data_IF_877098654062
#
_entry.id   IF_877098654062
#
_cell.length_a   1.000
_cell.length_b   1.000
_cell.length_c   1.000
_cell.angle_alpha   90.00
_cell.angle_beta   90.00
_cell.angle_gamma   90.00
#
_symmetry.space_group_name_H-M   'P 1'
#
loop_
_entity.id
_entity.type
_entity.pdbx_description
1 polymer ?
#
# COMPACT_ATOMS: atom_id res chain seq x y z
N UNK A 1 -21.97 -68.78 -10.31
CA UNK A 1 -21.59 -67.94 -10.86
C UNK A 1 -21.63 -67.18 -9.84
N UNK A 2 -20.48 -66.87 -9.45
CA UNK A 2 -20.61 -66.08 -8.04
C UNK A 2 -19.88 -64.50 -8.88
N UNK A 3 -20.52 -63.12 -9.12
CA UNK A 3 -20.39 -61.98 -9.55
C UNK A 3 -19.38 -61.21 -8.22
N UNK A 4 -18.18 -60.61 -8.71
CA UNK A 4 -17.70 -59.89 -7.53
C UNK A 4 -18.05 -58.43 -7.87
N UNK A 5 -18.73 -57.70 -6.94
CA UNK A 5 -19.06 -56.31 -7.28
C UNK A 5 -17.95 -55.91 -6.60
N UNK A 6 -16.93 -54.82 -7.75
CA UNK A 6 -16.06 -54.36 -7.36
C UNK A 6 -16.86 -52.42 -6.76
N UNK A 7 -16.55 -52.19 -5.46
CA UNK A 7 -17.58 -51.08 -5.29
C UNK A 7 -16.10 -50.40 -5.39
N UNK A 8 -16.17 -49.27 -6.39
CA UNK A 8 -15.13 -48.00 -6.62
C UNK A 8 -15.46 -46.90 -5.75
N UNK A 9 -14.94 -46.93 -4.70
CA UNK A 9 -14.97 -45.57 -4.09
C UNK A 9 -14.44 -44.43 -4.31
N UNK A 10 -15.80 -43.71 -5.00
CA UNK A 10 -15.07 -41.53 -5.43
C UNK A 10 -14.53 -40.89 -4.07
N UNK A 11 -13.55 -40.57 -3.61
CA UNK A 11 -13.47 -39.77 -2.65
C UNK A 11 -13.08 -38.37 -2.82
N UNK A 12 -14.83 -38.09 -2.44
CA UNK A 12 -14.54 -36.34 -2.77
C UNK A 12 -13.79 -35.60 -1.82
N UNK A 13 -12.84 -35.13 -2.19
CA UNK A 13 -12.07 -33.74 -1.45
C UNK A 13 -12.62 -32.27 -1.35
N UNK A 14 -13.33 -32.19 -0.84
CA UNK A 14 -13.55 -30.64 -0.49
C UNK A 14 -12.93 -29.73 0.23
N UNK A 15 -11.84 -29.40 -0.48
CA UNK A 15 -10.95 -28.10 0.06
C UNK A 15 -11.84 -26.73 0.27
N UNK A 16 -12.00 -26.43 1.51
CA UNK A 16 -12.37 -25.42 1.97
C UNK A 16 -11.30 -24.34 1.58
N UNK A 17 -11.52 -23.46 1.48
CA UNK A 17 -10.28 -22.43 1.37
C UNK A 17 -10.78 -21.74 2.62
N UNK A 18 -9.26 -21.73 3.52
CA UNK A 18 -8.96 -21.03 4.78
C UNK A 18 -8.79 -19.76 4.22
N UNK A 19 -9.15 -19.02 4.17
CA UNK A 19 -8.43 -17.28 3.90
C UNK A 19 -7.70 -16.45 5.21
N UNK A 20 -6.78 -16.45 4.83
CA UNK A 20 -5.90 -15.61 6.22
C UNK A 20 -6.97 -14.44 5.54
N UNK A 21 -7.12 -13.65 7.51
CA UNK A 21 -8.12 -12.89 7.99
C UNK A 21 -7.84 -11.64 7.27
N UNK A 22 -6.09 -11.55 6.90
CA UNK A 22 -5.56 -10.59 6.10
C UNK A 22 -4.21 -10.67 5.61
N UNK A 23 -3.40 -9.86 4.78
CA UNK A 23 -2.99 -10.21 3.86
C UNK A 23 -1.30 -10.18 4.61
N UNK A 24 -0.48 -11.32 4.46
CA UNK A 24 0.69 -11.38 5.17
C UNK A 24 2.37 -10.80 4.62
N UNK A 25 3.14 -11.15 4.66
CA UNK A 25 4.35 -10.97 5.14
C UNK A 25 4.65 -10.48 3.02
N UNK A 26 5.87 -9.78 3.22
CA UNK A 26 6.13 -9.52 1.79
C UNK A 26 7.04 -10.72 0.72
N UNK A 27 6.04 -10.85 -0.24
CA UNK A 27 6.75 -12.44 -1.27
C UNK A 27 5.83 -13.22 -0.82
N UNK A 28 4.44 -13.26 -0.19
CA UNK A 28 3.61 -14.20 0.00
C UNK A 28 2.44 -13.85 -1.00
N UNK A 29 1.27 -14.46 -1.02
CA UNK A 29 0.26 -14.17 -1.92
C UNK A 29 -0.81 -13.79 -1.20
N UNK A 30 -1.33 -12.70 -2.27
CA UNK A 30 -2.26 -11.54 -1.80
C UNK A 30 -1.45 -10.64 -0.64
N UNK A 31 -0.22 -10.12 -0.53
CA UNK A 31 0.53 -9.36 0.23
C UNK A 31 -0.01 -8.00 -1.05
N UNK A 32 -0.34 -6.96 0.36
CA UNK A 32 -0.49 -5.76 0.01
C UNK A 32 0.59 -5.00 -0.31
N UNK A 33 1.91 -4.99 0.17
CA UNK A 33 3.03 -4.09 0.28
C UNK A 33 3.30 -3.50 -1.04
N UNK A 34 3.66 -2.30 -0.74
CA UNK A 34 4.49 -1.53 -1.89
C UNK A 34 5.70 -1.09 -1.75
N UNK A 35 6.97 -1.47 -2.72
CA UNK A 35 7.77 -1.42 -2.86
C UNK A 35 8.24 -0.08 -2.65
N UNK A 36 9.06 0.74 -2.17
CA UNK A 36 9.26 2.09 -2.19
C UNK A 36 9.85 2.57 -3.63
N UNK A 37 10.48 1.78 -4.42
CA UNK A 37 10.68 2.18 -5.95
C UNK A 37 9.17 2.14 -7.56
N UNK A 38 8.17 1.59 -6.38
CA UNK A 38 7.53 1.41 -7.33
C UNK A 38 6.77 2.48 -8.14
N UNK A 39 6.83 2.24 -9.01
CA UNK A 39 6.42 3.31 -10.05
C UNK A 39 5.08 4.14 -9.78
N UNK A 40 4.33 3.63 -8.87
CA UNK A 40 2.70 3.64 -8.44
C UNK A 40 2.72 5.35 -7.83
N UNK A 41 3.76 5.34 -7.07
CA UNK A 41 4.42 6.86 -6.42
C UNK A 41 4.47 7.80 -7.56
N UNK A 42 4.02 8.45 -7.19
CA UNK A 42 4.24 10.11 -8.27
C UNK A 42 4.49 11.43 -7.45
N UNK A 43 4.12 11.20 -6.37
CA UNK A 43 4.45 12.54 -5.14
C UNK A 43 4.96 11.82 -3.93
N UNK A 44 5.21 12.74 -2.95
CA UNK A 44 5.61 12.37 -1.49
C UNK A 44 5.79 13.45 -0.52
N UNK A 45 5.32 12.90 0.51
CA UNK A 45 5.53 14.08 2.01
C UNK A 45 6.11 15.39 1.83
N UNK A 46 5.79 16.66 1.54
CA UNK A 46 6.35 17.66 1.59
C UNK A 46 7.62 18.09 2.46
N UNK A 47 6.39 18.36 3.63
CA UNK A 47 6.60 18.10 4.82
C UNK A 47 6.06 17.21 6.42
N UNK A 48 6.57 17.57 7.20
CA UNK A 48 6.62 16.65 8.87
C UNK A 48 6.17 17.46 9.47
N UNK A 49 6.07 17.69 10.13
CA UNK A 49 5.58 18.41 12.14
C UNK A 49 5.47 17.02 13.05
N UNK A 50 6.60 16.73 13.90
CA UNK A 50 6.64 15.79 15.16
C UNK A 50 6.24 16.52 16.56
N UNK A 51 5.40 15.95 16.95
CA UNK A 51 4.94 15.83 18.06
C UNK A 51 5.61 14.44 19.45
N UNK A 52 6.83 14.73 19.42
CA UNK A 52 7.66 13.33 20.32
C UNK A 52 6.68 12.98 21.15
N UNK A 53 6.99 11.82 21.49
CA UNK A 53 6.35 10.38 22.53
C UNK A 53 7.21 10.11 23.31
N UNK A 54 6.83 9.36 24.52
CA UNK A 54 7.80 9.09 25.92
C UNK A 54 8.73 8.32 25.14
N UNK A 55 9.63 7.81 25.85
CA UNK A 55 10.87 6.86 25.49
C UNK A 55 9.91 5.37 26.54
N UNK A 56 8.84 5.82 27.42
CA UNK A 56 7.98 4.75 28.18
C UNK A 56 6.86 5.57 28.50
N UNK A 57 6.33 5.08 28.25
CA UNK A 57 4.56 5.57 29.07
C UNK A 57 4.65 5.84 30.08
N UNK A 58 4.49 4.54 30.45
CA UNK A 58 4.55 3.95 32.05
C UNK A 58 5.76 4.51 33.28
N UNK A 59 6.62 5.36 32.68
CA UNK A 59 7.82 6.17 33.16
C UNK A 59 8.16 7.65 32.95
N UNK A 60 7.06 8.50 32.92
CA UNK A 60 7.25 9.43 31.95
C UNK A 60 8.97 10.30 32.23
N UNK A 61 9.32 10.20 33.36
CA UNK A 61 10.87 10.45 33.72
C UNK A 61 11.72 9.99 32.91
N UNK A 62 12.11 9.65 32.30
CA UNK A 62 13.02 8.87 30.71
C UNK A 62 12.76 9.84 29.75
N UNK A 63 11.73 11.32 29.66
CA UNK A 63 11.46 12.04 28.85
C UNK A 63 11.09 11.19 27.45
N UNK A 64 11.44 12.20 26.35
CA UNK A 64 10.45 11.97 25.28
C UNK A 64 12.17 11.43 24.56
N UNK A 65 11.32 10.16 23.04
CA UNK A 65 12.35 9.68 21.75
C UNK A 65 12.82 10.78 21.69
N UNK A 66 14.05 10.46 20.61
CA UNK A 66 15.07 12.04 20.63
C UNK A 66 15.84 11.35 18.76
N UNK A 67 15.42 10.44 18.33
CA UNK A 67 16.35 9.90 17.36
C UNK A 67 15.65 10.32 16.26
N UNK A 68 16.42 10.59 15.12
CA UNK A 68 16.46 11.26 13.55
C UNK A 68 15.59 12.84 13.65
N UNK A 69 14.63 13.74 12.71
CA UNK A 69 14.44 14.63 12.42
C UNK A 69 13.28 15.04 11.44
N UNK A 70 12.33 15.73 11.40
CA UNK A 70 11.31 15.83 10.66
C UNK A 70 11.94 15.88 9.02
N UNK A 71 12.94 16.03 8.72
CA UNK A 71 13.62 15.57 7.06
C UNK A 71 13.79 14.25 6.61
N UNK A 72 13.82 13.44 7.74
CA UNK A 72 13.88 12.02 7.52
C UNK A 72 12.26 11.32 7.08
N UNK A 73 11.59 11.98 7.22
CA UNK A 73 10.42 11.84 6.63
C UNK A 73 9.65 11.91 5.70
N UNK A 74 10.41 12.94 4.98
CA UNK A 74 9.79 13.89 3.54
C UNK A 74 10.84 13.69 2.51
N UNK A 75 9.77 13.43 1.33
CA UNK A 75 10.61 13.21 -0.05
C UNK A 75 10.57 12.01 -0.23
N UNK A 76 11.25 11.42 -1.43
CA UNK A 76 11.38 10.02 -1.62
C UNK A 76 12.21 9.46 -0.98
N UNK A 77 11.49 8.38 -0.66
CA UNK A 77 12.87 6.66 0.04
C UNK A 77 13.12 6.24 -0.92
N UNK A 78 14.47 6.63 -0.53
CA UNK A 78 15.12 6.27 -1.77
C UNK A 78 16.31 5.05 -1.37
N UNK A 79 16.44 4.48 -0.20
CA UNK A 79 17.09 3.63 0.67
C UNK A 79 16.22 2.44 1.40
N UNK A 80 16.84 1.58 2.12
CA UNK A 80 16.00 0.77 3.23
C UNK A 80 17.52 1.54 4.39
N UNK A 81 17.94 1.96 4.78
CA UNK A 81 19.11 2.63 6.04
C UNK A 81 18.20 3.00 6.71
N UNK A 82 18.21 1.74 7.96
CA UNK A 82 17.35 2.00 9.21
C UNK A 82 17.27 3.53 9.83
N UNK A 83 18.54 4.00 9.50
CA UNK A 83 18.65 5.74 10.36
C UNK A 83 18.01 6.28 9.42
N UNK A 84 17.95 6.29 8.54
CA UNK A 84 16.50 7.41 7.45
C UNK A 84 15.05 6.93 8.09
N UNK A 85 15.06 7.57 9.60
CA UNK A 85 13.67 7.54 9.98
C UNK A 85 13.68 8.98 11.20
N UNK A 86 12.01 9.05 11.80
CA UNK A 86 11.82 9.64 12.75
C UNK A 86 11.46 9.14 13.96
N UNK A 87 11.71 8.90 15.19
CA UNK A 87 10.94 7.79 15.97
C UNK A 87 10.21 8.56 16.57
N UNK A 88 8.71 7.95 16.46
CA UNK A 88 7.51 8.97 17.21
C UNK A 88 7.59 8.27 18.87
N UNK A 89 8.02 7.30 19.15
CA UNK A 89 7.90 7.03 20.64
C UNK A 89 6.48 7.00 20.90
N UNK A 90 6.74 6.21 22.41
CA UNK A 90 5.03 6.06 23.03
C UNK A 90 3.86 7.57 22.80
N UNK A 91 3.14 7.44 22.03
CA UNK A 91 1.65 8.31 21.71
C UNK A 91 2.50 9.56 21.24
N UNK A 92 3.50 9.53 20.31
CA UNK A 92 3.70 9.90 19.11
C UNK A 92 3.22 10.37 18.02
N UNK A 93 3.30 11.43 17.72
CA UNK A 93 2.96 11.52 16.43
C UNK A 93 3.69 12.39 15.22
N UNK A 94 2.94 12.30 14.36
CA UNK A 94 3.81 13.27 12.82
C UNK A 94 2.76 13.60 12.21
N UNK A 95 2.92 15.00 11.35
CA UNK A 95 1.60 15.28 10.45
C UNK A 95 2.39 15.68 8.99
N UNK A 96 1.99 15.25 8.34
CA UNK A 96 2.70 15.08 6.56
C UNK A 96 1.67 16.23 5.93
N UNK A 97 2.25 16.49 5.31
CA UNK A 97 1.31 17.82 4.24
C UNK A 97 2.51 17.66 2.58
N UNK A 98 1.11 17.56 1.86
CA UNK A 98 1.87 17.60 0.13
C UNK A 98 1.80 18.56 -0.89
N UNK A 99 2.30 18.75 -1.73
CA UNK A 99 2.49 20.02 -2.71
C UNK A 99 0.95 19.62 -3.38
N UNK A 100 0.48 18.34 -3.77
CA UNK A 100 -1.03 18.56 -3.88
C UNK A 100 -1.81 17.84 -3.42
N UNK A 101 -2.83 17.70 -2.66
CA UNK A 101 -3.79 17.49 -2.41
C UNK A 101 -4.00 15.85 -2.66
N UNK A 102 -3.73 14.61 -1.89
CA UNK A 102 -4.24 13.32 -1.75
C UNK A 102 -5.74 13.41 -2.28
N UNK A 103 -5.90 12.27 -3.44
CA UNK A 103 -7.34 12.20 -3.90
C UNK A 103 -7.93 11.15 -3.71
N UNK A 104 -9.29 10.40 -3.25
CA UNK A 104 -9.91 8.96 -3.35
C UNK A 104 -9.86 8.09 -4.76
N UNK A 105 -9.07 7.52 -5.27
CA UNK A 105 -8.82 6.73 -6.73
C UNK A 105 -9.10 5.96 -6.41
N UNK A 106 -8.83 4.95 -7.53
CA UNK A 106 -8.84 3.34 -7.82
C UNK A 106 -8.11 2.87 -7.13
N UNK A 107 -8.53 2.07 -5.36
CA UNK A 107 -7.59 1.26 -4.95
C UNK A 107 -6.98 2.36 -4.26
N UNK A 108 -5.45 2.07 -3.46
CA UNK A 108 -4.30 2.52 -2.64
C UNK A 108 -4.29 4.01 -3.39
N UNK A 109 -4.57 5.04 -2.35
CA UNK A 109 -3.76 6.08 -2.85
C UNK A 109 -3.12 6.58 -2.04
N UNK A 110 -1.74 6.54 -1.15
CA UNK A 110 -1.15 6.43 -0.46
C UNK A 110 -0.27 5.44 0.16
N UNK A 111 1.11 5.52 0.71
CA UNK A 111 1.77 4.34 1.81
C UNK A 111 2.55 4.78 2.78
N UNK A 112 2.69 4.25 3.54
CA UNK A 112 3.18 4.99 4.91
C UNK A 112 4.38 4.11 5.04
N UNK A 113 5.50 4.38 5.19
CA UNK A 113 6.66 3.72 5.34
C UNK A 113 7.49 3.14 7.06
N UNK A 114 7.81 2.45 7.09
CA UNK A 114 8.71 2.27 8.18
C UNK A 114 9.88 1.53 8.00
N UNK A 115 11.19 1.17 8.89
CA UNK A 115 12.27 1.16 8.88
C UNK A 115 12.56 -0.05 9.66
N UNK A 116 11.27 -1.10 9.77
CA UNK A 116 11.58 -2.63 10.13
C UNK A 116 12.81 -3.26 9.40
N UNK A 117 13.52 -4.25 10.63
CA UNK A 117 14.49 -4.82 9.70
C UNK A 117 14.20 -6.44 9.18
N UNK A 118 13.04 -6.64 9.54
CA UNK A 118 12.31 -7.90 9.10
C UNK A 118 11.07 -8.22 9.29
N UNK A 119 10.72 -9.46 9.01
CA UNK A 119 8.68 -9.44 8.08
C UNK A 119 8.22 -9.81 9.99
N UNK A 120 8.98 -9.33 10.43
CA UNK A 120 8.53 -10.00 12.41
C UNK A 120 8.56 -8.87 13.89
N UNK A 121 9.97 -7.91 13.53
CA UNK A 121 9.87 -6.86 14.38
C UNK A 121 9.33 -6.14 13.45
N UNK A 122 8.19 -5.67 14.00
CA UNK A 122 7.28 -4.75 13.10
C UNK A 122 6.97 -3.59 14.62
N UNK A 123 6.96 -1.96 14.23
CA UNK A 123 6.45 -1.38 15.33
C UNK A 123 5.48 -0.50 14.19
N UNK A 124 4.26 -0.04 14.95
CA UNK A 124 3.06 -0.08 14.29
C UNK A 124 2.77 1.39 14.46
N UNK A 125 1.72 1.92 13.56
CA UNK A 125 1.01 3.16 14.02
C UNK A 125 -0.24 3.31 13.42
N UNK A 126 -0.99 3.97 13.79
CA UNK A 126 -2.37 4.27 13.42
C UNK A 126 -2.11 5.58 12.48
N UNK A 127 -3.19 5.22 11.56
CA UNK A 127 -3.11 6.68 10.39
C UNK A 127 -4.49 7.41 10.20
N UNK A 128 -4.38 8.34 10.24
CA UNK A 128 -5.54 9.49 9.69
C UNK A 128 -5.51 10.74 9.12
N UNK A 129 -6.20 10.58 8.38
CA UNK A 129 -6.32 12.17 7.20
C UNK A 129 -7.64 13.30 7.34
N UNK A 130 -6.99 14.25 6.89
CA UNK A 130 -7.42 15.42 6.84
C UNK A 130 -7.58 16.48 5.61
N UNK A 131 -8.81 16.77 5.37
CA UNK A 131 -9.03 18.28 4.55
C UNK A 131 -8.44 19.45 4.57
N UNK A 132 -8.46 19.60 6.16
CA UNK A 132 -8.48 21.02 6.61
C UNK A 132 -7.12 21.44 7.56
N UNK A 133 -6.41 19.92 8.31
CA UNK A 133 -5.75 20.13 9.29
C UNK A 133 -5.84 20.50 10.61
N UNK A 134 -7.49 20.04 11.00
CA UNK A 134 -8.37 20.54 12.18
C UNK A 134 -8.98 18.86 12.69
N UNK A 135 -9.71 18.59 11.78
CA UNK A 135 -10.34 17.51 11.56
C UNK A 135 -10.33 16.04 11.43
N UNK A 136 -9.47 15.11 11.87
CA UNK A 136 -8.67 14.31 11.48
C UNK A 136 -10.02 12.91 11.45
N UNK A 137 -9.44 11.81 10.20
CA UNK A 137 -10.16 10.39 10.03
C UNK A 137 -9.28 9.09 9.89
N UNK A 138 -9.49 8.55 10.83
CA UNK A 138 -8.92 7.26 10.90
C UNK A 138 -9.17 6.47 10.07
N UNK A 139 -8.10 5.63 9.28
CA UNK A 139 -8.50 4.19 8.80
C UNK A 139 -9.38 3.03 10.00
N UNK A 140 -10.36 2.62 9.04
CA UNK A 140 -10.74 1.01 9.97
C UNK A 140 -10.07 0.37 10.51
N UNK A 141 -9.11 0.33 11.79
CA UNK A 141 -8.29 -0.80 12.05
C UNK A 141 -8.45 -1.97 12.57
N UNK A 142 -7.69 -2.68 12.46
CA UNK A 142 -8.13 -4.13 13.33
C UNK A 142 -6.78 -5.07 13.27
N UNK A 143 -6.54 -5.21 14.92
CA UNK A 143 -5.93 -6.18 15.36
C UNK A 143 -6.30 -7.42 16.36
N UNK A 144 -5.60 -8.37 15.72
CA UNK A 144 -5.51 -9.81 15.94
C UNK A 144 -4.47 -10.44 16.84
N UNK A 145 -4.20 -9.34 17.23
CA UNK A 145 -2.66 -9.86 18.29
C UNK A 145 -3.43 -10.28 19.39
N UNK A 146 -2.68 -11.43 20.06
CA UNK A 146 -2.67 -11.79 21.05
C UNK A 146 -2.32 -10.87 22.63
N UNK A 147 -3.35 -10.79 23.38
CA UNK A 147 -3.14 -9.95 24.48
C UNK A 147 -2.97 -10.59 25.72
N UNK A 148 -2.73 -12.16 25.70
CA UNK A 148 -2.47 -12.66 27.05
C UNK A 148 -1.34 -12.77 27.23
N UNK A 149 -0.04 -12.13 26.71
CA UNK A 149 1.01 -12.21 26.87
C UNK A 149 1.71 -10.92 26.23
N UNK A 150 2.60 -9.97 26.83
CA UNK A 150 3.36 -8.67 25.81
C UNK A 150 4.04 -9.21 25.02
N UNK A 151 3.69 -8.73 24.18
CA UNK A 151 5.24 -8.87 23.01
C UNK A 151 6.18 -7.54 23.95
N UNK A 152 7.17 -8.62 23.69
CA UNK A 152 8.36 -7.64 24.70
C UNK A 152 9.24 -6.74 23.42
N UNK A 153 10.16 -5.50 23.71
CA UNK A 153 10.99 -4.95 23.09
C UNK A 153 11.50 -5.28 21.97
N UNK A 154 11.79 -6.76 21.96
CA UNK A 154 12.43 -7.19 20.27
C UNK A 154 11.83 -8.29 19.93
N UNK A 155 10.33 -8.10 20.33
CA UNK A 155 9.31 -9.55 19.88
C UNK A 155 8.86 -9.62 18.78
N UNK A 156 7.86 -10.94 18.25
CA UNK A 156 7.81 -10.90 17.12
C UNK A 156 6.05 -11.02 16.60
N UNK A 157 5.44 -10.06 15.92
CA UNK A 157 4.29 -9.53 15.45
C UNK A 157 4.09 -10.38 13.81
N UNK A 158 2.72 -11.11 13.97
CA UNK A 158 2.25 -11.61 12.96
C UNK A 158 1.51 -10.52 12.08
N UNK A 159 2.10 -10.25 10.91
CA UNK A 159 1.38 -9.34 10.14
C UNK A 159 0.00 -10.13 9.66
N UNK A 160 -0.47 -10.82 9.65
CA UNK A 160 -1.57 -11.66 8.60
C UNK A 160 -2.62 -10.99 10.29
N UNK A 161 -2.74 -10.86 11.21
CA UNK A 161 -3.17 -9.89 12.45
C UNK A 161 -3.60 -8.79 12.33
N UNK A 162 -3.66 -8.12 10.80
CA UNK A 162 -3.41 -6.48 11.45
C UNK A 162 -3.95 -6.36 9.96
N UNK A 163 -4.53 -4.85 10.07
CA UNK A 163 -5.30 -3.99 9.05
C UNK A 163 -5.29 -2.73 9.09
N UNK A 164 -5.16 -2.26 8.35
CA UNK A 164 -4.74 -0.87 8.25
C UNK A 164 -4.03 -0.13 9.34
N UNK A 165 -2.83 -0.79 9.74
CA UNK A 165 -2.12 -0.39 10.84
C UNK A 165 -0.44 -0.38 10.26
N UNK A 166 0.18 1.44 9.68
CA UNK A 166 1.33 1.48 9.11
C UNK A 166 2.33 0.33 9.99
N UNK A 167 3.25 -0.10 9.16
CA UNK A 167 4.96 -0.95 9.88
C UNK A 167 4.02 -2.22 9.94
N UNK A 168 3.74 -3.00 9.09
CA UNK A 168 3.20 -3.79 8.74
C UNK A 168 4.04 -4.71 8.14
N UNK A 169 5.17 -4.33 7.28
CA UNK A 169 5.70 -4.70 6.24
C UNK A 169 7.58 -4.31 6.86
N UNK A 170 8.04 -4.77 6.40
CA UNK A 170 10.06 -4.66 6.50
C UNK A 170 10.16 -3.38 6.03
N UNK A 171 11.43 -3.08 6.19
CA UNK A 171 11.60 -1.67 5.12
C UNK A 171 11.64 -1.69 4.16
N UNK A 172 11.27 -0.84 3.54
CA UNK A 172 11.98 -0.87 1.61
C UNK A 172 9.93 -1.33 1.41
N UNK A 173 9.26 -1.24 2.11
CA UNK A 173 7.85 -1.49 1.49
C UNK A 173 6.45 -0.84 2.40
N UNK A 174 6.35 -0.06 2.00
CA UNK A 174 5.18 0.50 2.33
C UNK A 174 3.73 0.38 2.71
N UNK A 175 3.09 -0.15 3.82
CA UNK A 175 1.92 -0.14 3.84
C UNK A 175 0.68 0.91 3.25
N UNK A 176 -0.06 0.30 2.29
CA UNK A 176 -0.64 1.08 1.39
C UNK A 176 -2.32 1.30 2.33
N UNK A 177 -2.77 2.75 1.85
CA UNK A 177 -3.89 2.77 2.44
C UNK A 177 -4.82 3.34 1.54
N UNK A 178 -6.45 2.97 1.79
CA UNK A 178 -7.11 3.49 0.47
C UNK A 178 -8.21 4.18 0.75
N UNK A 179 -8.30 5.41 1.09
CA UNK A 179 -8.90 6.57 1.22
C UNK A 179 -10.69 6.16 1.00
N UNK A 180 -10.82 5.09 0.49
CA UNK A 180 -12.54 4.89 0.19
C UNK A 180 -13.25 4.26 1.44
N UNK A 181 -11.76 3.11 2.32
CA UNK A 181 -12.29 2.67 3.48
C UNK A 181 -13.05 3.24 4.50
N UNK A 182 -12.37 4.90 4.76
CA UNK A 182 -13.02 6.03 5.92
C UNK A 182 -13.89 5.94 5.19
N UNK A 183 -14.86 6.00 6.50
CA UNK A 183 -16.51 6.40 6.49
C UNK A 183 -16.29 8.38 5.83
N UNK A 184 -17.67 7.86 4.79
CA UNK A 184 -18.27 9.55 4.49
C UNK A 184 -18.23 10.41 5.84
N UNK A 185 -17.99 11.69 5.16
CA UNK A 185 -18.24 12.92 6.76
C UNK A 185 -18.28 14.09 5.95
N UNK A 186 -19.20 14.46 6.65
CA UNK A 186 -19.16 16.47 6.20
C UNK A 186 -18.18 17.83 6.04
N UNK A 187 -17.22 16.75 7.39
CA UNK A 187 -16.07 18.14 7.25
C UNK A 187 -14.63 16.93 6.61
N UNK A 188 -14.71 15.77 5.90
CA UNK A 188 -14.15 15.00 5.16
C UNK A 188 -14.39 15.34 3.63
N UNK A 189 -13.58 16.19 2.72
CA UNK A 189 -13.03 15.85 1.24
C UNK A 189 -11.90 15.12 1.16
N UNK A 190 -12.57 13.79 0.61
CA UNK A 190 -11.67 12.39 0.18
C UNK A 190 -10.64 13.08 -1.10
N UNK A 191 -11.35 13.83 -1.65
CA UNK A 191 -10.53 14.48 -3.02
C UNK A 191 -9.95 15.66 -2.78
N UNK A 192 -10.05 16.34 -1.12
CA UNK A 192 -8.85 17.18 -0.85
C UNK A 192 -8.37 16.66 0.41
N UNK A 193 -7.48 15.38 0.66
CA UNK A 193 -6.81 15.28 1.64
C UNK A 193 -5.39 16.09 1.25
N UNK A 194 -5.75 16.83 2.54
CA UNK A 194 -4.22 17.94 3.14
C UNK A 194 -3.23 17.59 3.67
N UNK A 195 -3.69 16.89 4.38
CA UNK A 195 -2.74 16.32 5.71
C UNK A 195 -2.95 14.94 5.61
N UNK A 196 -1.67 13.96 6.09
CA UNK A 196 -1.59 12.66 6.74
C UNK A 196 -1.19 12.61 8.00
N UNK A 197 -1.84 12.43 9.19
CA UNK A 197 -1.67 12.04 10.57
C UNK A 197 -1.13 10.75 10.53
N UNK A 198 0.41 10.09 11.09
CA UNK A 198 0.57 8.87 11.85
C UNK A 198 1.00 9.31 13.13
N UNK A 199 0.23 8.35 13.76
CA UNK A 199 0.32 8.25 15.24
C UNK A 199 0.64 6.43 15.84
N UNK A 200 2.08 6.42 16.57
CA UNK A 200 2.28 5.56 17.16
C UNK A 200 1.51 4.48 17.86
N UNK A 201 1.86 3.25 17.88
CA UNK A 201 1.23 2.42 18.87
C UNK A 201 1.29 2.33 20.02
N UNK A 202 1.56 2.61 21.32
CA UNK A 202 1.40 2.37 22.63
C UNK A 202 1.00 0.78 22.38
N UNK A 203 2.17 -0.01 22.35
CA UNK A 203 2.40 -1.36 22.21
C UNK A 203 1.88 -2.40 23.22
N UNK A 204 1.53 -1.53 24.72
CA UNK A 204 1.19 -2.42 26.01
C UNK A 204 -0.13 -3.53 26.02
N UNK A 205 -0.42 -4.20 26.52
CA UNK A 205 -1.25 -4.73 26.96
C UNK A 205 -1.93 -3.98 28.14
N UNK A 206 -1.22 -3.23 28.57
CA UNK A 206 -1.66 -2.75 30.25
C UNK A 206 -3.11 -1.38 29.39
N UNK A 207 -4.20 -1.65 30.03
CA UNK A 207 -5.31 -0.98 29.34
C UNK A 207 -5.19 0.48 29.57
N UNK A 208 -4.56 1.07 30.61
CA UNK A 208 -4.53 2.02 31.03
C UNK A 208 -3.94 3.03 30.10
N UNK A 209 -2.46 2.52 29.49
CA UNK A 209 -2.06 3.14 27.52
C UNK A 209 -1.92 2.22 26.61
N UNK A 210 -2.74 1.41 26.83
CA UNK A 210 -3.03 0.23 25.08
C UNK A 210 -3.38 1.70 24.13
N UNK A 211 -2.67 1.48 22.98
CA UNK A 211 -3.48 1.60 22.00
C UNK A 211 -4.85 0.62 21.47
N UNK A 212 -6.04 0.94 21.20
CA UNK A 212 -6.58 0.38 20.62
C UNK A 212 -7.20 0.51 18.91
N UNK A 213 -7.35 -0.48 18.24
CA UNK A 213 -7.95 -0.75 16.77
C UNK A 213 -9.60 -0.32 17.09
N UNK A 214 -9.88 0.30 15.63
CA UNK A 214 -11.11 0.50 15.78
C UNK A 214 -12.50 -0.62 15.96
N UNK A 215 -12.04 -1.38 16.61
CA UNK A 215 -13.05 -2.55 17.50
C UNK A 215 -12.99 -2.22 19.06
N UNK A 216 -12.16 -2.03 19.75
CA UNK A 216 -11.52 -1.65 20.67
C UNK A 216 -10.65 -2.08 20.88
N UNK A 217 -9.89 -3.50 20.45
CA UNK A 217 -9.26 -4.42 21.03
C UNK A 217 -7.52 -3.50 21.21
N UNK A 218 -7.02 -4.14 22.01
CA UNK A 218 -5.40 -3.51 22.37
C UNK A 218 -4.88 -4.28 21.43
N UNK A 219 -4.19 -3.12 20.55
CA UNK A 219 -3.26 -3.50 19.60
C UNK A 219 -1.76 -4.00 20.80
N UNK A 220 -1.47 -5.23 20.38
CA UNK A 220 -0.23 -5.46 21.07
C UNK A 220 0.76 -5.57 20.39
N UNK A 221 1.71 -4.47 20.69
CA UNK A 221 3.22 -4.34 19.67
C UNK A 221 4.55 -4.79 20.55
N UNK A 222 5.58 -4.07 20.06
CA UNK A 222 6.42 -4.73 21.19
C UNK A 222 6.71 -3.42 21.93
N UNK A 223 6.90 -3.73 23.13
CA UNK A 223 6.52 -3.07 24.57
C UNK A 223 7.25 -3.36 25.62
N UNK A 224 7.76 -2.66 26.40
CA UNK A 224 8.67 -1.38 26.04
C UNK A 224 9.62 -1.61 25.28
N UNK A 225 9.79 -0.63 24.78
CA UNK A 225 10.92 -0.06 23.01
C UNK A 225 11.59 0.88 24.25
N UNK A 226 12.52 0.97 25.64
CA UNK A 226 12.88 2.46 26.13
C UNK A 226 13.98 2.35 25.54
N UNK A 227 14.25 3.40 24.69
CA UNK A 227 15.48 3.64 23.59
C UNK A 227 14.98 4.90 23.11
N UNK A 228 16.19 5.92 22.54
CA UNK A 228 16.42 7.03 21.74
C UNK A 228 15.02 6.83 20.18
N UNK A 229 15.28 6.13 19.96
CA UNK A 229 14.11 5.52 18.57
C UNK A 229 13.66 4.64 19.36
N UNK A 230 12.69 4.67 20.06
CA UNK A 230 11.30 3.66 20.59
C UNK A 230 10.32 3.95 19.40
N UNK A 231 9.67 3.00 19.39
CA UNK A 231 8.20 3.29 19.02
C UNK A 231 8.12 3.63 17.28
N UNK A 232 7.36 3.69 16.78
CA UNK A 232 6.87 3.80 15.27
C UNK A 232 8.30 4.71 14.35
N UNK A 233 9.01 3.99 13.78
CA UNK A 233 10.07 4.72 12.85
C UNK A 233 9.44 5.40 11.75
N UNK A 234 9.01 6.47 11.48
CA UNK A 234 8.77 6.84 10.46
C UNK A 234 9.42 7.30 9.28
N UNK A 235 9.51 7.10 8.27
CA UNK A 235 10.44 6.64 7.06
C UNK A 235 10.30 7.91 5.94
N UNK A 236 8.73 7.65 5.77
CA UNK A 236 8.23 8.57 4.58
C UNK A 236 6.53 8.11 4.67
N UNK A 237 6.38 8.82 3.62
CA UNK A 237 4.69 9.02 2.81
C UNK A 237 4.56 9.07 1.82
N UNK A 238 4.41 8.29 0.93
CA UNK A 238 4.45 7.86 -0.65
C UNK A 238 2.74 8.27 -1.60
N UNK A 239 2.76 9.30 -2.19
CA UNK A 239 1.70 9.35 -2.78
C UNK A 239 1.06 8.66 -4.30
N UNK A 240 0.00 7.76 -4.39
CA UNK A 240 -0.15 6.94 -5.37
C UNK A 240 -1.08 8.05 -6.56
N UNK A 241 -2.38 8.82 -5.14
CA UNK A 241 -3.24 9.22 -6.44
C UNK A 241 -3.26 10.43 -5.12
N UNK A 242 -3.39 11.76 -6.51
CA UNK A 242 -3.60 13.38 -5.89
C UNK A 242 -3.79 14.00 -6.93
N UNK A 243 -4.30 15.30 -6.96
CA UNK A 243 -5.19 16.27 -7.84
C UNK A 243 -4.24 16.35 -9.32
N UNK A 244 -2.71 15.80 -9.77
CA UNK A 244 -2.23 15.97 -10.18
C UNK A 244 -2.75 14.83 -11.68
N UNK A 245 -3.10 13.69 -11.38
CA UNK A 245 -3.05 12.52 -11.57
C UNK A 245 -4.79 12.37 -12.29
N UNK A 246 -5.35 13.23 -11.47
CA UNK A 246 -7.18 12.83 -12.10
C UNK A 246 -7.64 14.18 -12.21
N UNK A 247 -6.74 15.39 -12.30
CA UNK A 247 -6.79 16.53 -13.61
C UNK A 247 -6.56 16.05 -14.66
N UNK A 248 -5.87 14.89 -15.16
CA UNK A 248 -5.68 14.47 -16.40
C UNK A 248 -7.45 13.50 -16.46
N UNK A 249 -7.99 14.04 -17.77
CA UNK A 249 -9.87 13.55 -18.21
C UNK A 249 -9.21 12.35 -18.79
N UNK A 250 -9.44 11.25 -18.05
CA UNK A 250 -8.96 9.60 -17.94
C UNK A 250 -8.58 9.60 -19.20
N UNK A 251 -6.87 9.85 -19.52
CA UNK A 251 -6.41 9.28 -20.58
C UNK A 251 -6.55 7.97 -20.28
N UNK A 252 -7.70 7.75 -20.96
CA UNK A 252 -7.25 5.73 -21.38
C UNK A 252 -6.37 5.77 -22.41
N UNK A 253 -5.29 4.93 -21.73
CA UNK A 253 -3.89 5.32 -22.16
C UNK A 253 -4.64 4.51 -23.64
N UNK A 254 -3.55 5.41 -24.40
CA UNK A 254 -4.01 5.58 -25.77
C UNK A 254 -3.31 4.01 -26.47
N UNK A 255 -2.99 2.73 -25.37
CA UNK A 255 -2.36 1.26 -25.63
C UNK A 255 -3.66 0.78 -26.40
N UNK A 256 -4.46 0.98 -26.58
CA UNK A 256 -5.66 0.01 -27.07
C UNK A 256 -5.52 0.39 -28.72
N UNK A 257 -4.13 0.04 -29.34
CA UNK A 257 -4.28 -0.19 -30.72
C UNK A 257 -5.48 -1.17 -31.35
N UNK A 258 -6.45 -0.73 -31.66
CA UNK A 258 -7.53 -1.56 -31.82
C UNK A 258 -7.09 -2.43 -33.37
N UNK A 259 -7.02 -3.66 -32.99
CA UNK A 259 -6.59 -4.45 -34.44
C UNK A 259 -7.68 -5.51 -34.63
N UNK A 260 -8.89 -5.38 -35.55
CA UNK A 260 -9.74 -6.37 -35.61
C UNK A 260 -9.93 -5.97 -36.81
N UNK A 261 -10.64 -7.44 -37.65
CA UNK A 261 -11.26 -9.00 -36.88
C UNK A 261 -9.44 -9.10 -36.42
N UNK A 262 -9.41 -10.25 -35.41
CA UNK A 262 -8.05 -11.15 -35.00
C UNK A 262 -8.83 -12.17 -34.52
N UNK A 263 -8.40 -13.76 -35.07
CA UNK A 263 -8.25 -13.37 -36.39
C UNK A 263 -9.67 -13.43 -37.93
N UNK A 264 -8.59 -12.65 -38.96
CA UNK A 264 -9.18 -12.14 -39.96
C UNK A 264 -8.52 -13.20 -41.04
N UNK A 265 -8.98 -13.27 -42.32
CA UNK A 265 -8.77 -14.14 -43.27
C UNK A 265 -8.80 -13.16 -44.95
N UNK A 266 -9.37 -11.87 -44.69
CA UNK A 266 -9.38 -11.50 -45.44
C UNK A 266 -8.79 -9.55 -45.71
N UNK A 267 -9.12 -9.10 -44.41
CA UNK A 267 -8.53 -7.77 -44.04
C UNK A 267 -8.75 -7.82 -42.46
N UNK A 268 -7.37 -6.57 -41.96
CA UNK A 268 -7.73 -6.32 -40.58
C UNK A 268 -7.57 -5.01 -40.47
N UNK A 269 -7.91 -4.54 -39.53
CA UNK A 269 -8.47 -2.60 -39.38
C UNK A 269 -7.46 -2.76 -38.06
N UNK A 270 -6.64 -1.51 -38.28
CA UNK A 270 -5.51 -1.24 -37.24
C UNK A 270 -5.50 0.22 -36.90
N UNK A 271 -6.02 0.45 -35.90
CA UNK A 271 -6.01 1.96 -35.73
C UNK A 271 -4.84 2.34 -34.42
N UNK A 272 -3.93 3.05 -35.97
CA UNK A 272 -2.26 3.43 -34.99
C UNK A 272 -2.26 4.48 -34.55
N UNK A 273 -3.41 5.98 -34.50
CA UNK A 273 -2.95 7.16 -33.77
C UNK A 273 -1.78 7.29 -34.12
N UNK A 274 -1.04 7.46 -35.48
CA UNK A 274 0.14 8.04 -35.56
C UNK A 274 1.82 7.38 -35.76
N UNK A 275 1.17 5.96 -35.08
CA UNK A 275 1.88 5.16 -35.02
C UNK A 275 2.58 4.51 -36.28
N UNK A 276 3.79 4.49 -36.34
CA UNK A 276 4.11 3.49 -37.29
C UNK A 276 4.00 1.95 -37.03
N UNK A 277 3.12 1.06 -37.96
CA UNK A 277 2.59 0.13 -38.25
C UNK A 277 3.45 -0.70 -39.28
N UNK A 278 4.29 -2.29 -38.84
CA UNK A 278 4.81 -2.99 -39.54
C UNK A 278 4.14 -4.42 -39.50
N UNK A 279 3.66 -5.15 -40.45
CA UNK A 279 3.50 -6.15 -41.02
C UNK A 279 4.18 -7.55 -40.63
N UNK A 280 4.76 -8.39 -40.49
CA UNK A 280 5.45 -9.74 -40.52
C UNK A 280 4.58 -11.04 -40.65
N UNK A 281 5.48 -11.96 -41.58
CA UNK A 281 4.93 -13.34 -41.58
C UNK A 281 5.09 -14.04 -40.57
N UNK A 282 5.38 -15.62 -40.83
CA UNK A 282 5.64 -16.18 -39.23
C UNK A 282 7.00 -16.41 -39.57
N UNK A 283 7.76 -16.15 -40.65
CA UNK A 283 9.09 -16.83 -40.77
C UNK A 283 10.21 -15.29 -40.62
N UNK A 284 9.25 -13.91 -39.85
CA UNK A 284 9.78 -13.25 -39.96
C UNK A 284 10.28 -12.12 -40.95
N UNK A 285 9.45 -12.05 -41.67
CA UNK A 285 10.09 -11.44 -43.25
C UNK A 285 8.76 -10.16 -43.00
N UNK A 286 9.40 -9.30 -43.38
CA UNK A 286 8.47 -8.08 -43.33
C UNK A 286 7.88 -7.86 -44.70
N UNK A 287 6.33 -7.66 -44.53
CA UNK A 287 5.63 -8.17 -45.49
C UNK A 287 4.95 -6.54 -46.06
N UNK A 288 4.86 -5.39 -45.08
CA UNK A 288 4.29 -3.73 -44.88
C UNK A 288 4.89 -3.56 -43.70
N UNK A 289 5.18 -1.89 -44.22
CA UNK A 289 5.28 -0.89 -42.93
C UNK A 289 4.96 0.75 -43.49
N UNK A 290 4.05 1.44 -42.62
CA UNK A 290 3.60 2.40 -43.07
C UNK A 290 3.27 3.44 -41.67
N UNK A 291 3.30 4.40 -41.89
CA UNK A 291 3.41 5.45 -40.17
C UNK A 291 1.98 6.11 -40.84
N UNK A 292 0.59 6.29 -40.32
CA UNK A 292 -0.01 7.01 -40.88
C UNK A 292 -0.60 7.77 -39.58
N UNK A 293 -1.89 8.88 -40.47
CA UNK A 293 -1.64 10.12 -39.54
C UNK A 293 -2.01 10.28 -38.62
N UNK A 294 -2.38 10.70 -37.35
CA UNK A 294 -2.99 10.98 -36.13
C UNK A 294 -4.14 10.57 -36.25
N UNK A 295 -4.86 9.82 -35.48
CA UNK A 295 -6.54 9.37 -35.94
C UNK A 295 -7.02 8.36 -37.05
N UNK A 296 -6.26 7.82 -37.80
CA UNK A 296 -6.67 6.95 -39.02
C UNK A 296 -6.65 5.76 -38.36
N UNK A 297 -7.56 5.22 -39.01
CA UNK A 297 -7.90 3.67 -39.36
C UNK A 297 -7.58 2.90 -40.53
N UNK A 298 -7.02 1.86 -40.33
CA UNK A 298 -5.88 1.50 -41.40
C UNK A 298 -6.55 0.20 -41.90
N UNK A 299 -7.01 -0.16 -43.21
CA UNK A 299 -7.23 -0.90 -43.67
C UNK A 299 -6.32 -1.91 -44.65
N UNK A 300 -5.38 -3.05 -44.04
CA UNK A 300 -5.02 -3.90 -44.38
C UNK A 300 -4.94 -5.48 -45.27
N UNK A 301 -5.16 -5.52 -46.16
CA UNK A 301 -5.42 -6.58 -47.27
C UNK A 301 -4.71 -7.50 -46.56
N UNK A 302 -5.35 -8.77 -46.17
CA UNK A 302 -4.71 -10.10 -45.69
C UNK A 302 -4.78 -11.31 -47.30
N UNK A 303 -5.80 -10.70 -47.96
CA UNK A 303 -5.81 -11.92 -49.04
C UNK A 303 -4.49 -12.09 -50.13
N UNK A 304 -3.43 -11.29 -50.22
CA UNK A 304 -1.89 -11.40 -50.54
C UNK A 304 -1.06 -12.29 -49.87
N UNK A 305 -1.22 -12.62 -48.20
CA UNK A 305 -0.47 -13.15 -47.44
C UNK A 305 -0.67 -14.25 -47.21
N UNK A 306 -0.22 -15.84 -48.39
CA UNK A 306 -0.54 -16.79 -48.15
C UNK A 306 0.72 -17.50 -47.44
#
# INVERSE_FOLDING_TARGET
MSRLFTFLGFVLFIQVPIFAQFDGIVGTEGCKAIEYKDSRFIDWAKTCVVTRGKVDIAKPEKGLVSFGKEENAIGAVNSTDVYDCVSLGDAGEAILTFNHPIVDGEGFDFAVFENSFNDTFLELATVEVSSDGVHYFGFPTTSNTPTDKQVGGFGSVDATKLNNIAGKYRGGWGTPFDLSEIADNENLDKNNITHVKIRDVVGTINPQYATRDSHGNIINDPYPTPFESGGFDLSGVGVINNKTNTAAPSAKSDVATLVYPNPCTDKVFVKANGRKVTVYNITGQKLQEMTPAAQDLIQIDMSGYD
#
